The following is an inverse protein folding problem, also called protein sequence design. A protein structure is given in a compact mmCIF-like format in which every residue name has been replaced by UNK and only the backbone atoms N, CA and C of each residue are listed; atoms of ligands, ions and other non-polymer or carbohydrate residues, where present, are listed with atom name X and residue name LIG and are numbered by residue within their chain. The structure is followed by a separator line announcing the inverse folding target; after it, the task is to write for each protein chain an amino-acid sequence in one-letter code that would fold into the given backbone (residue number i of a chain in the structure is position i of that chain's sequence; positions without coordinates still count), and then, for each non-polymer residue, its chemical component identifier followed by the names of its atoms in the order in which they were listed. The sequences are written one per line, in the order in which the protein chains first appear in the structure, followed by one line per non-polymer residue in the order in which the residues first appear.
data_IF_142308683412
#
_entry.id   IF_142308683412
#
_cell.length_a   1.000
_cell.length_b   1.000
_cell.length_c   1.000
_cell.angle_alpha   90.00
_cell.angle_beta   90.00
_cell.angle_gamma   90.00
#
_symmetry.space_group_name_H-M   'P 1'
#
loop_
_entity.id
_entity.type
_entity.pdbx_description
1 polymer ?
#
# COMPACT_ATOMS: atom_id res chain seq x y z
N UNK A 1 11.85 10.34 0.67
CA UNK A 1 11.19 10.18 -0.56
C UNK A 1 12.61 10.73 -1.86
N UNK A 2 13.13 9.39 -1.86
CA UNK A 2 14.37 9.22 -3.36
C UNK A 2 14.01 10.16 -4.44
N UNK A 3 13.01 10.19 -5.12
CA UNK A 3 12.47 10.86 -6.50
C UNK A 3 12.13 12.45 -5.88
N UNK A 4 11.68 12.74 -4.76
CA UNK A 4 11.22 13.93 -4.74
C UNK A 4 12.92 14.68 -4.42
N UNK A 5 13.97 13.89 -3.17
CA UNK A 5 15.47 14.60 -3.17
C UNK A 5 16.06 14.55 -4.31
N UNK A 6 15.96 14.13 -5.26
CA UNK A 6 16.80 13.73 -6.64
C UNK A 6 15.88 15.26 -7.42
N UNK A 7 14.71 15.30 -7.48
CA UNK A 7 13.83 16.58 -8.43
C UNK A 7 14.92 17.73 -7.46
N UNK A 8 14.92 17.83 -6.28
CA UNK A 8 15.05 18.99 -5.53
C UNK A 8 16.44 19.35 -5.93
N UNK A 9 17.72 18.45 -5.90
CA UNK A 9 18.65 18.58 -6.37
C UNK A 9 19.35 19.02 -7.87
N UNK A 10 18.35 18.53 -8.93
CA UNK A 10 18.62 18.21 -9.69
C UNK A 10 18.13 20.03 -10.20
N UNK A 11 16.98 20.13 -9.99
CA UNK A 11 16.06 21.27 -10.91
C UNK A 11 16.06 22.37 -9.44
N UNK A 12 15.95 22.51 -8.40
CA UNK A 12 15.62 23.47 -7.32
C UNK A 12 17.08 24.04 -6.51
N UNK A 13 18.17 23.52 -7.25
CA UNK A 13 19.83 23.42 -6.51
C UNK A 13 20.25 23.99 -7.35
N UNK A 14 21.12 25.25 -7.12
CA UNK A 14 21.70 26.68 -7.81
C UNK A 14 22.85 25.30 -8.02
N UNK A 15 23.47 25.48 -9.66
CA UNK A 15 24.60 24.65 -10.05
C UNK A 15 25.90 24.84 -9.69
N UNK A 16 26.22 25.84 -8.86
CA UNK A 16 27.28 26.21 -8.51
C UNK A 16 27.28 25.22 -6.83
N UNK A 17 26.44 24.78 -5.93
CA UNK A 17 26.36 24.45 -4.96
C UNK A 17 25.70 22.73 -5.36
N UNK A 18 25.50 22.62 -6.95
CA UNK A 18 25.55 20.79 -7.67
C UNK A 18 27.08 20.76 -7.87
N UNK A 19 27.94 21.45 -8.07
CA UNK A 19 28.80 21.15 -8.83
C UNK A 19 30.31 20.67 -7.90
N UNK A 20 30.00 21.57 -6.46
CA UNK A 20 30.60 21.52 -5.32
C UNK A 20 30.59 20.22 -4.16
N UNK A 21 29.00 20.54 -4.23
CA UNK A 21 28.37 19.05 -3.20
C UNK A 21 28.24 17.98 -3.62
N UNK A 22 27.75 17.99 -5.30
CA UNK A 22 27.39 16.54 -5.98
C UNK A 22 27.33 16.12 -7.35
N UNK A 23 29.29 16.41 -7.46
CA UNK A 23 29.56 17.04 -9.05
C UNK A 23 29.04 15.50 -9.66
N UNK A 24 28.74 14.32 -8.99
CA UNK A 24 28.11 13.10 -9.94
C UNK A 24 26.92 13.65 -10.59
N UNK A 25 25.81 14.54 -10.34
CA UNK A 25 24.49 14.88 -11.01
C UNK A 25 24.66 16.02 -11.72
N UNK A 26 26.18 16.47 -11.95
CA UNK A 26 26.45 17.74 -13.41
C UNK A 26 27.40 16.74 -14.06
N UNK A 27 27.94 15.55 -13.94
CA UNK A 27 28.25 14.65 -14.50
C UNK A 27 27.44 13.59 -15.93
N UNK A 28 26.17 13.29 -15.03
CA UNK A 28 25.24 13.06 -16.01
C UNK A 28 24.65 13.52 -17.16
N UNK A 29 25.12 14.50 -17.06
CA UNK A 29 24.66 15.73 -18.48
C UNK A 29 22.75 15.80 -18.21
N UNK A 30 22.42 16.33 -19.30
CA UNK A 30 20.80 16.94 -20.07
C UNK A 30 20.36 15.31 -20.72
N UNK A 31 20.93 13.97 -21.01
CA UNK A 31 20.94 13.45 -21.18
C UNK A 31 21.11 11.81 -20.45
N UNK A 32 20.58 11.17 -19.97
CA UNK A 32 20.72 10.14 -19.05
C UNK A 32 20.87 9.01 -20.73
N UNK A 33 22.23 8.54 -20.19
CA UNK A 33 22.56 7.21 -21.48
C UNK A 33 21.53 5.82 -21.13
N UNK A 34 20.01 6.46 -21.35
CA UNK A 34 18.87 5.70 -21.27
C UNK A 34 18.99 3.66 -21.39
N UNK A 35 20.16 3.47 -22.41
CA UNK A 35 20.27 2.24 -23.09
C UNK A 35 21.13 1.44 -22.02
N UNK A 36 22.02 1.98 -21.43
CA UNK A 36 22.70 1.47 -20.16
C UNK A 36 21.97 1.68 -18.91
N UNK A 37 21.34 2.91 -18.52
CA UNK A 37 20.40 2.63 -17.05
C UNK A 37 19.12 1.96 -17.57
N UNK A 38 18.68 1.57 -18.16
CA UNK A 38 17.48 0.10 -18.71
C UNK A 38 18.31 -1.25 -18.49
N UNK A 39 19.67 -1.23 -19.00
CA UNK A 39 20.61 -2.36 -19.37
C UNK A 39 20.92 -3.02 -17.48
N UNK A 40 21.23 -1.66 -16.49
CA UNK A 40 21.80 -1.80 -15.53
C UNK A 40 20.75 -1.96 -14.75
N UNK A 41 19.27 -1.86 -14.83
CA UNK A 41 18.24 -1.90 -14.03
C UNK A 41 17.45 -3.65 -14.25
N UNK A 42 17.65 -3.64 -15.72
CA UNK A 42 17.01 -5.43 -16.22
C UNK A 42 17.95 -6.20 -15.78
N UNK A 43 19.46 -5.80 -15.46
CA UNK A 43 20.40 -7.04 -15.26
C UNK A 43 19.97 -7.01 -13.44
N UNK A 44 20.20 -6.18 -12.91
CA UNK A 44 19.72 -6.27 -11.10
C UNK A 44 18.61 -6.61 -10.80
N UNK A 45 17.54 -6.93 -11.44
CA UNK A 45 16.13 -6.98 -11.26
C UNK A 45 16.32 -8.78 -11.97
N UNK A 46 16.81 -8.93 -12.30
CA UNK A 46 16.85 -10.40 -13.35
C UNK A 46 17.75 -11.11 -12.20
N UNK A 47 18.72 -10.92 -11.75
CA UNK A 47 19.67 -11.20 -10.06
C UNK A 47 18.51 -11.39 -9.22
N UNK A 48 17.49 -10.78 -9.25
CA UNK A 48 17.03 -10.33 -7.86
C UNK A 48 15.86 -12.02 -7.97
N UNK A 49 14.91 -11.11 -9.29
CA UNK A 49 14.10 -12.09 -9.15
C UNK A 49 14.16 -13.44 -9.76
N UNK A 50 15.83 -14.30 -9.83
CA UNK A 50 16.30 -15.36 -10.06
C UNK A 50 16.19 -15.54 -8.50
N UNK A 51 16.96 -14.89 -7.82
CA UNK A 51 17.29 -14.77 -6.49
C UNK A 51 15.41 -15.05 -5.58
N UNK A 52 14.95 -14.40 -5.59
CA UNK A 52 13.89 -14.95 -5.29
C UNK A 52 12.60 -15.55 -5.82
N UNK A 53 12.82 -16.56 -7.36
CA UNK A 53 12.50 -17.63 -7.22
C UNK A 53 13.13 -18.80 -6.94
N UNK A 54 14.51 -18.64 -6.72
CA UNK A 54 15.44 -19.63 -5.76
C UNK A 54 14.57 -19.66 -4.35
N UNK A 55 14.53 -18.97 -3.50
CA UNK A 55 13.97 -18.35 -2.42
C UNK A 55 12.57 -19.00 -2.41
N UNK A 56 11.64 -18.81 -3.73
CA UNK A 56 10.37 -19.28 -3.19
C UNK A 56 10.63 -20.52 -3.29
N UNK A 57 10.94 -21.55 -4.26
CA UNK A 57 11.02 -22.64 -4.68
C UNK A 57 12.05 -23.72 -3.60
N UNK A 58 12.52 -23.05 -3.17
CA UNK A 58 13.65 -24.30 -2.33
C UNK A 58 12.98 -23.78 -0.59
N UNK A 59 12.96 -22.35 -0.40
CA UNK A 59 12.64 -22.62 1.08
C UNK A 59 11.16 -22.63 1.38
N UNK A 60 10.01 -22.52 0.64
CA UNK A 60 8.71 -22.21 1.00
C UNK A 60 7.53 -23.51 0.17
N UNK A 61 8.13 -24.41 0.19
CA UNK A 61 7.32 -25.60 -0.97
C UNK A 61 6.81 -25.86 0.29
N UNK A 62 7.23 -26.47 1.53
CA UNK A 62 6.65 -27.24 2.88
C UNK A 62 6.08 -26.10 3.69
N UNK A 63 5.83 -25.10 3.81
CA UNK A 63 5.08 -23.85 4.35
C UNK A 63 4.11 -23.52 3.57
N UNK A 64 3.81 -23.97 2.16
CA UNK A 64 2.77 -23.49 1.45
C UNK A 64 1.84 -24.72 1.22
N UNK A 65 2.59 -26.10 1.41
CA UNK A 65 1.86 -27.32 1.40
C UNK A 65 0.90 -27.19 2.31
N UNK A 66 1.65 -26.37 3.51
CA UNK A 66 0.99 -26.63 5.33
C UNK A 66 -0.27 -25.43 5.57
N UNK A 67 -0.96 -24.58 4.35
CA UNK A 67 -1.60 -23.87 4.59
C UNK A 67 -1.49 -22.73 5.69
N UNK A 68 -0.37 -22.69 6.40
CA UNK A 68 -0.25 -21.46 7.24
C UNK A 68 0.33 -20.53 6.97
N UNK A 69 0.40 -20.05 5.48
CA UNK A 69 0.44 -18.35 4.95
C UNK A 69 0.18 -18.84 3.55
N UNK A 70 -0.82 -18.17 2.85
CA UNK A 70 -0.61 -17.68 1.76
C UNK A 70 0.01 -16.30 1.73
N UNK A 71 0.91 -16.84 0.72
CA UNK A 71 1.75 -15.13 0.81
C UNK A 71 0.62 -14.19 -0.32
N UNK A 72 1.32 -13.33 -0.22
CA UNK A 72 -0.23 -12.54 -1.55
C UNK A 72 -0.02 -12.90 -2.67
N UNK A 73 1.11 -13.60 -3.35
CA UNK A 73 1.74 -14.97 -4.47
C UNK A 73 0.42 -15.60 -4.45
N UNK A 74 -0.13 -16.91 -3.46
CA UNK A 74 -0.56 -17.68 -3.42
C UNK A 74 -1.96 -17.40 -3.22
N UNK A 75 -2.54 -15.91 -2.53
CA UNK A 75 -3.90 -15.76 -2.49
C UNK A 75 -4.00 -15.39 -4.24
N UNK A 76 -3.26 -14.40 -4.90
CA UNK A 76 -3.53 -13.97 -6.37
C UNK A 76 -3.38 -15.17 -6.89
N UNK A 77 -2.59 -16.36 -6.81
CA UNK A 77 -3.10 -17.24 -7.70
C UNK A 77 -4.50 -18.13 -7.38
N UNK A 78 -4.27 -18.04 -6.35
CA UNK A 78 -5.70 -18.96 -5.57
C UNK A 78 -7.46 -18.31 -5.93
N UNK A 79 -7.02 -16.62 -5.84
CA UNK A 79 -8.35 -15.72 -6.10
C UNK A 79 -8.45 -16.09 -7.82
N UNK A 80 -9.48 -17.14 -7.97
CA UNK A 80 -9.96 -17.34 -9.36
C UNK A 80 -10.67 -16.10 -9.75
N UNK A 81 -11.10 -14.96 -9.38
CA UNK A 81 -11.69 -14.23 -10.16
C UNK A 81 -10.57 -12.91 -10.17
N UNK A 82 -9.58 -12.72 -9.85
CA UNK A 82 -8.80 -11.31 -10.07
C UNK A 82 -8.69 -10.66 -11.46
N UNK A 83 -7.88 -10.01 -11.43
CA UNK A 83 -7.38 -9.43 -12.97
C UNK A 83 -6.29 -10.64 -13.87
N UNK A 84 -5.62 -11.09 -13.01
CA UNK A 84 -4.73 -11.53 -13.43
C UNK A 84 -5.02 -13.15 -13.28
N UNK A 85 -5.93 -13.92 -12.73
CA UNK A 85 -6.36 -15.20 -13.28
C UNK A 85 -7.16 -15.56 -14.68
N UNK A 86 -7.93 -13.78 -15.19
CA UNK A 86 -8.85 -14.00 -16.16
C UNK A 86 -7.92 -13.75 -17.04
N UNK A 87 -6.30 -13.19 -16.99
CA UNK A 87 -5.52 -13.51 -18.09
C UNK A 87 -4.97 -14.54 -18.35
N UNK A 88 -4.81 -15.09 -17.50
CA UNK A 88 -3.58 -16.53 -17.34
C UNK A 88 -5.08 -17.51 -18.18
N UNK A 89 -6.35 -17.63 -17.49
CA UNK A 89 -7.26 -18.66 -18.21
C UNK A 89 -7.64 -18.05 -19.83
N UNK A 90 -7.49 -16.55 -19.94
CA UNK A 90 -7.57 -16.40 -21.40
C UNK A 90 -6.23 -16.44 -21.95
N UNK A 91 -4.62 -16.76 -21.82
CA UNK A 91 -3.87 -16.95 -22.86
C UNK A 91 -3.84 -19.02 -23.01
N UNK A 92 -4.84 -19.34 -22.12
CA UNK A 92 -4.48 -20.72 -22.16
C UNK A 92 -4.05 -22.04 -20.83
N UNK A 93 -3.64 -21.22 -20.03
CA UNK A 93 -3.06 -22.08 -18.93
C UNK A 93 -3.94 -22.35 -17.76
N UNK A 94 -5.23 -22.68 -18.43
CA UNK A 94 -5.78 -23.09 -17.19
C UNK A 94 -6.68 -24.30 -17.66
N UNK A 95 -5.63 -25.41 -16.45
CA UNK A 95 -5.99 -26.67 -16.14
C UNK A 95 -6.10 -26.67 -14.43
N UNK A 96 -7.39 -26.94 -14.37
CA UNK A 96 -7.58 -26.92 -12.60
C UNK A 96 -7.68 -27.91 -12.23
N UNK A 97 -6.46 -28.55 -11.66
CA UNK A 97 -6.24 -29.43 -10.97
C UNK A 97 -5.19 -29.40 -10.22
N UNK A 98 -4.89 -28.32 -9.06
CA UNK A 98 -5.14 -29.05 -7.50
C UNK A 98 -3.37 -29.24 -6.95
N UNK A 99 -2.63 -28.05 -7.49
CA UNK A 99 -0.96 -27.91 -7.68
C UNK A 99 -1.01 -26.61 -8.14
N UNK A 100 0.60 -26.08 -7.33
CA UNK A 100 0.73 -24.77 -7.59
C UNK A 100 1.76 -25.46 -8.55
N UNK A 101 1.25 -24.44 -9.71
CA UNK A 101 1.46 -24.64 -11.04
C UNK A 101 2.82 -23.88 -11.27
N UNK A 102 3.70 -24.19 -12.10
CA UNK A 102 5.17 -23.73 -11.95
C UNK A 102 4.81 -22.36 -13.28
N UNK A 103 3.67 -23.08 -13.92
CA UNK A 103 3.49 -21.92 -15.48
C UNK A 103 2.58 -20.81 -15.01
N UNK A 104 1.79 -20.48 -14.08
CA UNK A 104 1.53 -19.88 -13.42
C UNK A 104 2.38 -18.71 -12.70
N UNK A 105 3.08 -19.68 -12.33
CA UNK A 105 4.06 -18.55 -11.41
C UNK A 105 4.95 -18.09 -12.52
N UNK A 106 5.66 -18.58 -13.18
CA UNK A 106 6.55 -17.99 -14.27
C UNK A 106 5.53 -16.56 -15.05
N UNK A 107 4.52 -16.87 -15.75
CA UNK A 107 3.69 -16.21 -16.16
C UNK A 107 3.60 -14.75 -15.41
N UNK A 108 3.41 -14.95 -13.83
CA UNK A 108 2.87 -13.67 -13.20
C UNK A 108 4.43 -13.06 -12.98
N UNK A 109 5.48 -13.85 -13.07
CA UNK A 109 6.66 -13.41 -13.09
C UNK A 109 6.73 -12.15 -14.49
N UNK A 110 6.39 -12.97 -15.65
CA UNK A 110 6.49 -12.54 -16.96
C UNK A 110 5.71 -11.24 -17.19
N UNK A 111 4.51 -10.98 -16.10
CA UNK A 111 3.67 -9.71 -16.10
C UNK A 111 4.38 -8.72 -14.99
N UNK A 112 4.98 -9.24 -13.91
CA UNK A 112 5.55 -8.35 -13.54
C UNK A 112 6.43 -8.03 -14.41
N UNK A 113 7.89 -8.55 -14.62
CA UNK A 113 8.20 -8.12 -15.53
C UNK A 113 7.99 -6.70 -16.56
N UNK A 114 6.84 -7.13 -17.65
CA UNK A 114 6.36 -6.28 -17.89
C UNK A 114 6.19 -5.29 -17.63
N UNK A 115 5.15 -5.23 -16.63
CA UNK A 115 4.90 -3.75 -15.66
C UNK A 115 6.11 -3.29 -15.13
N UNK A 116 6.81 -3.80 -14.55
CA UNK A 116 8.66 -2.75 -14.64
C UNK A 116 9.35 -2.07 -15.78
N UNK A 117 9.13 -2.75 -16.82
CA UNK A 117 9.42 -2.59 -17.92
C UNK A 117 8.85 -1.25 -18.59
N UNK A 118 7.30 -1.44 -18.37
CA UNK A 118 6.49 0.23 -18.49
C UNK A 118 6.74 1.02 -18.24
N UNK A 119 6.79 0.65 -16.67
CA UNK A 119 7.20 2.02 -15.37
C UNK A 119 8.36 2.08 -15.80
N UNK A 120 9.88 1.85 -15.84
CA UNK A 120 11.19 2.40 -16.25
C UNK A 120 11.00 3.44 -17.37
N UNK A 121 10.33 2.97 -18.77
CA UNK A 121 10.18 3.63 -19.90
C UNK A 121 9.65 4.93 -19.98
N UNK A 122 8.82 5.75 -19.29
CA UNK A 122 8.33 7.21 -19.02
C UNK A 122 9.33 7.59 -18.21
N UNK A 123 10.08 7.03 -17.13
CA UNK A 123 11.46 7.91 -16.25
C UNK A 123 12.58 8.53 -17.44
N UNK A 124 13.09 6.87 -18.14
CA UNK A 124 14.21 6.80 -19.15
C UNK A 124 13.63 8.06 -19.88
N UNK A 125 12.89 8.02 -20.56
CA UNK A 125 12.49 9.13 -21.71
C UNK A 125 12.09 10.39 -21.58
N UNK A 126 10.99 10.57 -20.48
CA UNK A 126 10.34 11.81 -20.28
C UNK A 126 10.86 12.32 -18.57
N UNK A 127 10.83 11.83 -17.57
CA UNK A 127 10.96 12.41 -16.47
C UNK A 127 12.45 12.96 -16.25
N UNK A 128 13.57 12.73 -16.73
CA UNK A 128 14.66 13.13 -16.79
C UNK A 128 15.50 14.38 -17.63
N UNK A 129 14.36 14.86 -18.70
CA UNK A 129 14.49 15.82 -20.08
C UNK A 129 14.07 17.22 -19.42
N UNK A 130 12.34 16.55 -18.74
CA UNK A 130 11.71 17.83 -18.63
C UNK A 130 10.91 18.36 -17.03
N UNK A 131 11.51 19.58 -16.40
CA UNK A 131 11.06 19.78 -14.84
C UNK A 131 9.60 19.61 -14.90
N UNK A 132 8.78 19.97 -16.00
CA UNK A 132 7.41 19.85 -15.70
C UNK A 132 6.95 18.60 -15.64
N UNK A 133 7.69 17.94 -16.67
CA UNK A 133 7.25 16.53 -16.98
C UNK A 133 7.07 15.85 -15.64
N UNK A 134 7.92 15.48 -14.79
CA UNK A 134 8.88 15.30 -13.31
C UNK A 134 8.07 15.73 -12.59
N UNK A 135 7.57 17.26 -12.38
CA UNK A 135 6.96 17.40 -10.86
C UNK A 135 5.52 16.90 -11.48
N UNK A 136 4.75 17.36 -12.25
CA UNK A 136 3.57 17.02 -12.79
C UNK A 136 3.26 15.23 -12.48
N UNK A 137 4.21 14.21 -12.26
CA UNK A 137 4.01 13.08 -11.91
C UNK A 137 4.14 13.06 -10.56
N UNK A 138 5.07 14.00 -9.69
CA UNK A 138 5.28 13.73 -8.53
C UNK A 138 3.97 14.16 -7.85
N UNK A 139 3.23 15.04 -8.37
CA UNK A 139 2.06 15.54 -7.96
C UNK A 139 1.10 15.02 -8.16
N UNK A 140 0.94 13.77 -9.38
CA UNK A 140 0.02 13.01 -9.39
C UNK A 140 0.08 11.52 -8.64
N UNK A 141 1.39 11.62 -8.04
CA UNK A 141 1.64 9.96 -7.31
C UNK A 141 0.95 10.83 -5.32
N UNK A 142 1.65 11.81 -5.31
CA UNK A 142 0.77 12.79 -4.02
C UNK A 142 -0.98 12.92 -3.89
N UNK A 143 -1.20 13.27 -5.17
CA UNK A 143 -2.78 13.06 -5.33
C UNK A 143 -2.96 11.48 -5.42
N UNK A 144 -2.74 10.76 -5.72
CA UNK A 144 -3.08 9.36 -5.74
C UNK A 144 -3.33 9.14 -4.35
N UNK A 145 -1.88 9.11 -3.55
CA UNK A 145 -1.52 8.67 -2.46
C UNK A 145 -2.43 9.19 -1.32
N UNK A 146 -2.83 10.55 -1.28
CA UNK A 146 -3.69 10.85 -0.51
C UNK A 146 -5.44 10.89 -0.73
N UNK A 147 -5.61 10.62 -2.08
CA UNK A 147 -7.01 9.90 -2.44
C UNK A 147 -7.26 8.47 -1.72
N UNK A 148 -6.27 7.53 -2.00
CA UNK A 148 -6.29 5.83 -1.12
C UNK A 148 -6.13 6.85 -0.29
N UNK A 149 -5.77 7.24 0.87
CA UNK A 149 -5.43 7.80 2.05
C UNK A 149 -6.93 8.22 2.36
N UNK A 150 -7.91 9.35 1.70
CA UNK A 150 -9.16 9.50 2.25
C UNK A 150 -9.95 7.84 1.60
N UNK A 151 -9.95 8.10 0.98
CA UNK A 151 -10.97 6.44 0.78
C UNK A 151 -11.01 5.99 2.02
N UNK A 152 -9.82 5.31 2.43
CA UNK A 152 -9.32 4.49 3.45
C UNK A 152 -10.39 5.24 5.29
N UNK A 153 -10.32 6.18 4.82
CA UNK A 153 -10.57 6.50 6.36
C UNK A 153 -12.45 6.97 5.90
N UNK A 154 -12.85 7.15 4.90
CA UNK A 154 -13.98 7.39 4.35
C UNK A 154 -14.89 6.03 4.76
N UNK A 155 -14.06 4.74 4.57
CA UNK A 155 -14.03 3.57 4.60
C UNK A 155 -14.70 3.53 6.12
N UNK A 156 -13.69 3.91 6.78
CA UNK A 156 -13.57 3.37 8.17
C UNK A 156 -14.18 3.96 8.97
N UNK A 157 -14.86 5.74 8.55
CA UNK A 157 -16.09 6.14 9.27
C UNK A 157 -17.19 5.45 8.51
N UNK A 158 -17.54 5.40 7.91
CA UNK A 158 -18.42 4.48 6.93
C UNK A 158 -18.77 3.58 8.28
N UNK A 159 -17.86 2.97 8.33
CA UNK A 159 -18.61 1.03 9.01
C UNK A 159 -18.60 1.90 10.27
N UNK A 160 -18.19 2.85 11.30
CA UNK A 160 -18.38 2.61 12.31
C UNK A 160 -20.01 3.30 12.38
N UNK A 161 -20.12 4.43 12.10
CA UNK A 161 -21.33 4.70 11.17
C UNK A 161 -22.08 4.04 11.30
N UNK A 162 -22.39 2.74 10.29
CA UNK A 162 -23.15 1.99 9.94
C UNK A 162 -23.35 0.86 11.33
N UNK A 163 -21.96 0.43 12.10
CA UNK A 163 -22.68 0.03 13.34
C UNK A 163 -23.08 0.83 14.24
N UNK A 164 -23.13 1.87 14.42
CA UNK A 164 -24.00 2.91 15.27
C UNK A 164 -25.51 2.53 15.01
N UNK A 165 -25.57 2.82 13.69
CA UNK A 165 -27.11 2.67 13.65
C UNK A 165 -27.55 1.31 13.33
N UNK A 166 -26.77 0.04 13.65
CA UNK A 166 -27.26 -1.21 13.78
C UNK A 166 -27.42 -1.33 15.35
N UNK A 167 -26.23 -0.94 16.13
CA UNK A 167 -26.71 -1.11 17.43
C UNK A 167 -27.78 -0.15 18.00
N UNK A 168 -28.52 1.26 17.05
CA UNK A 168 -29.54 2.18 17.35
C UNK A 168 -31.33 0.97 17.29
N UNK A 169 -30.96 0.49 15.79
CA UNK A 169 -31.93 -0.45 15.65
C UNK A 169 -32.19 -1.69 16.78
N UNK A 170 -31.15 -2.26 16.59
CA UNK A 170 -31.73 -3.41 17.83
C UNK A 170 -31.35 -3.30 18.97
N UNK A 171 -31.68 -2.16 19.62
CA UNK A 171 -32.24 -1.35 20.77
C UNK A 171 -33.43 -0.90 20.57
N UNK A 172 -34.22 -0.25 19.88
CA UNK A 172 -35.45 -0.11 19.34
C UNK A 172 -36.71 -1.20 19.07
N UNK A 173 -35.73 -2.26 18.59
CA UNK A 173 -36.46 -3.80 18.43
C UNK A 173 -36.78 -4.53 19.46
N UNK A 174 -35.61 -4.30 20.04
CA UNK A 174 -35.40 -4.93 21.76
C UNK A 174 -36.52 -3.66 22.75
N UNK A 175 -36.41 -2.81 22.50
CA UNK A 175 -37.40 -2.48 23.09
C UNK A 175 -39.13 -2.28 23.16
N UNK A 176 -39.22 -2.37 21.48
CA UNK A 176 -40.55 -2.97 21.16
C UNK A 176 -40.83 -4.56 21.52
N UNK A 177 -40.41 -5.31 21.38
CA UNK A 177 -40.47 -6.71 22.08
C UNK A 177 -40.39 -6.76 23.64
N UNK A 178 -40.00 -5.64 24.38
CA UNK A 178 -39.85 -6.19 25.58
C UNK A 178 -40.85 -4.79 26.40
N UNK A 179 -41.68 -3.95 25.34
CA UNK A 179 -42.82 -3.26 25.53
C UNK A 179 -44.23 -3.78 26.03
N UNK A 180 -43.77 -5.60 25.47
CA UNK A 180 -44.79 -6.52 26.15
C UNK A 180 -44.43 -6.87 28.12
N UNK A 181 -43.35 -6.41 28.61
CA UNK A 181 -43.21 -6.47 29.72
C UNK A 181 -42.33 -6.04 30.93
N UNK A 182 -43.11 -4.65 30.68
CA UNK A 182 -42.91 -4.11 32.17
C UNK A 182 -41.47 -2.91 32.12
N UNK A 183 -41.80 -1.46 32.03
CA UNK A 183 -40.88 -0.44 32.76
C UNK A 183 -39.19 -1.68 33.60
N UNK A 184 -38.06 -0.40 32.89
CA UNK A 184 -37.17 -0.14 33.62
C UNK A 184 -35.61 -1.27 33.18
N UNK A 185 -34.91 -0.28 32.27
CA UNK A 185 -33.34 -0.25 32.89
C UNK A 185 -32.50 -0.50 31.37
N UNK A 186 -32.58 0.91 31.08
CA UNK A 186 -30.96 0.95 30.37
C UNK A 186 -30.61 1.03 29.41
N UNK A 187 -31.11 1.37 28.06
CA UNK A 187 -30.35 1.39 27.02
C UNK A 187 -30.19 2.43 26.75
N UNK A 188 -28.73 3.14 27.16
CA UNK A 188 -28.00 4.42 26.65
C UNK A 188 -26.52 4.11 26.67
N UNK A 189 -25.85 3.30 26.04
CA UNK A 189 -24.34 3.15 25.73
C UNK A 189 -24.00 4.90 25.60
N UNK A 190 -24.79 5.39 24.83
CA UNK A 190 -23.78 7.11 24.70
C UNK A 190 -23.51 7.67 25.93
N UNK A 191 -23.62 7.82 26.84
CA UNK A 191 -23.05 7.96 28.06
C UNK A 191 -21.58 7.84 28.74
N UNK A 192 -21.41 6.44 28.10
CA UNK A 192 -20.35 5.56 28.86
C UNK A 192 -18.97 6.21 27.97
N UNK A 193 -19.14 6.29 26.77
CA UNK A 193 -18.22 6.66 25.34
C UNK A 193 -17.84 8.10 25.51
N UNK A 194 -18.95 9.31 26.13
CA UNK A 194 -18.30 10.54 26.57
C UNK A 194 -17.69 11.12 27.98
N UNK A 195 -17.84 10.26 28.68
CA UNK A 195 -17.29 10.08 30.03
C UNK A 195 -15.63 9.87 29.92
N UNK A 196 -15.51 8.95 28.96
CA UNK A 196 -14.12 8.06 28.76
C UNK A 196 -13.52 8.96 28.49
N UNK A 197 -13.69 9.88 27.22
CA UNK A 197 -13.03 11.14 26.46
C UNK A 197 -12.96 12.18 27.42
N UNK A 198 -13.56 12.31 28.08
CA UNK A 198 -14.03 13.71 29.62
C UNK A 198 -12.53 13.49 30.49
N UNK A 199 -12.62 12.50 30.98
CA UNK A 199 -12.01 12.08 32.21
C UNK A 199 -10.22 11.72 31.98
N UNK A 200 -9.97 11.90 31.08
CA UNK A 200 -8.22 11.38 30.69
C UNK A 200 -7.50 13.11 30.04
N UNK A 201 -8.63 14.06 29.98
CA UNK A 201 -8.19 15.55 29.74
C UNK A 201 -8.01 15.77 31.20
N UNK A 202 -9.06 15.63 32.50
CA UNK A 202 -8.43 16.12 33.61
C UNK A 202 -7.74 15.44 34.85
N UNK A 203 -7.43 14.57 34.70
CA UNK A 203 -6.36 13.98 35.43
C UNK A 203 -4.70 14.37 34.81
N UNK A 204 -4.49 14.58 33.63
CA UNK A 204 -3.25 15.01 33.42
C UNK A 204 -2.61 16.32 34.31
N UNK A 205 -3.14 17.22 34.67
CA UNK A 205 -3.09 18.30 35.67
C UNK A 205 -2.31 18.62 37.17
N UNK A 206 -2.97 16.86 37.63
CA UNK A 206 -3.10 17.01 39.29
C UNK A 206 -1.53 16.38 40.08
N UNK A 207 -0.34 16.33 38.79
CA UNK A 207 0.78 15.56 39.00
C UNK A 207 1.77 16.14 39.36
N UNK A 208 1.76 17.99 39.47
CA UNK A 208 2.50 18.87 40.25
C UNK A 208 2.29 19.53 41.13
N UNK A 209 2.56 19.28 42.44
CA UNK A 209 2.22 19.73 43.20
C UNK A 209 1.97 18.90 44.83
N UNK A 210 2.96 17.93 45.03
CA UNK A 210 3.44 17.60 46.27
C UNK A 210 5.11 17.39 46.48
N UNK A 211 6.06 18.09 46.55
CA UNK A 211 7.43 17.61 46.96
C UNK A 211 8.26 18.86 47.82
N UNK A 212 7.04 18.87 49.13
CA UNK A 212 7.81 20.03 50.21
C UNK A 212 7.51 19.17 51.39
N UNK A 213 8.39 18.48 51.88
CA UNK A 213 8.93 18.41 53.34
C UNK A 213 9.73 16.77 53.26
#
# INVERSE_FOLDING_TARGET
YPPLTLFTLRWLLPVELQRENYPAITKIGPSLHTASAVFYTVVFYLIWQLLYYAFIVYGRREKVARGLRATSYTWLLADKDGFVARLIEKFGFGSPDDGINLYKVVFYFFLQFGYMLISILPVCFWYYRNMYINGIFLCSIFAVSVYNGASFYIDVFSRRYLKSLELLHDCDENEVNDGATRHSITCCPLRKASQTSANCSVNADASSDKKSS
#
